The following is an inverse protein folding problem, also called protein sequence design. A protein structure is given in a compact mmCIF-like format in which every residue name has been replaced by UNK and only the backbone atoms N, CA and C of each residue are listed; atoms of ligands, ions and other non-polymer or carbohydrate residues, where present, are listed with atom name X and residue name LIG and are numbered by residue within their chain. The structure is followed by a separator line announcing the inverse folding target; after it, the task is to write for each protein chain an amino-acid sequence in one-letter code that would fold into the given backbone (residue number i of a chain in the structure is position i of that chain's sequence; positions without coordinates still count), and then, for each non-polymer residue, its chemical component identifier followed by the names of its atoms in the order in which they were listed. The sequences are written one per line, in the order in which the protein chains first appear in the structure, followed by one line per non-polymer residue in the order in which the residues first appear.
data_IF_725400268024
#
_entry.id   IF_725400268024
#
_cell.length_a   1.000
_cell.length_b   1.000
_cell.length_c   1.000
_cell.angle_alpha   90.00
_cell.angle_beta   90.00
_cell.angle_gamma   90.00
#
_symmetry.space_group_name_H-M   'P 1'
#
loop_
_entity.id
_entity.type
_entity.pdbx_description
1 polymer ?
#
# COMPACT_ATOMS: atom_id res chain seq x y z
N UNK A 1 16.43 5.16 -37.06
CA UNK A 1 16.75 5.26 -35.87
C UNK A 1 18.11 4.45 -35.65
N UNK A 2 19.49 5.48 -34.97
CA UNK A 2 20.95 5.25 -35.11
C UNK A 2 21.00 4.63 -33.87
N UNK A 3 21.77 3.66 -34.26
CA UNK A 3 22.64 2.70 -32.90
C UNK A 3 22.32 3.42 -31.64
N UNK A 4 23.12 4.91 -31.30
CA UNK A 4 23.24 5.20 -30.50
C UNK A 4 22.56 5.97 -29.88
N UNK A 5 21.26 6.07 -30.78
CA UNK A 5 19.75 6.66 -29.89
C UNK A 5 19.47 5.02 -29.09
N UNK A 6 19.48 4.21 -29.64
CA UNK A 6 18.89 3.17 -29.16
C UNK A 6 19.35 3.02 -27.93
N UNK A 7 20.39 2.97 -28.06
CA UNK A 7 21.77 2.63 -26.47
C UNK A 7 20.92 3.78 -25.17
N UNK A 8 20.44 5.36 -25.65
CA UNK A 8 20.11 6.01 -24.50
C UNK A 8 18.94 6.03 -24.55
N UNK A 9 17.89 5.48 -25.45
CA UNK A 9 16.71 4.76 -25.34
C UNK A 9 16.43 3.60 -24.00
N UNK A 10 17.31 2.56 -24.23
CA UNK A 10 17.28 1.42 -23.45
C UNK A 10 18.02 2.03 -22.05
N UNK A 11 19.24 2.75 -22.17
CA UNK A 11 19.42 3.15 -20.60
C UNK A 11 18.89 4.04 -20.19
N UNK A 12 17.91 4.63 -20.56
CA UNK A 12 16.59 5.74 -19.88
C UNK A 12 15.57 4.54 -19.70
N UNK A 13 15.32 3.43 -19.81
CA UNK A 13 15.10 2.41 -19.16
C UNK A 13 16.20 1.72 -18.05
N UNK A 14 16.66 2.71 -17.46
CA UNK A 14 17.03 2.26 -16.44
C UNK A 14 16.61 1.77 -15.21
N UNK A 15 16.58 0.39 -15.19
CA UNK A 15 15.62 -0.24 -14.51
C UNK A 15 15.43 0.17 -13.34
N UNK A 16 13.93 0.13 -12.63
CA UNK A 16 14.01 0.54 -11.72
C UNK A 16 14.43 -1.20 -10.28
N UNK A 17 15.52 -0.77 -9.49
CA UNK A 17 15.98 -1.94 -8.99
C UNK A 17 14.71 -2.76 -8.58
N UNK A 18 14.82 -3.95 -8.77
CA UNK A 18 13.84 -5.37 -9.26
C UNK A 18 12.94 -5.00 -7.64
N UNK A 19 13.83 -4.61 -6.59
CA UNK A 19 13.42 -4.20 -4.84
C UNK A 19 12.34 -3.26 -4.95
N UNK A 20 13.24 -1.86 -6.13
CA UNK A 20 11.92 -0.96 -5.61
C UNK A 20 10.43 -0.78 -6.40
N UNK A 21 10.32 -1.72 -7.43
CA UNK A 21 9.45 -1.96 -8.54
C UNK A 21 8.67 -2.76 -7.31
N UNK A 22 9.07 -3.91 -6.84
CA UNK A 22 8.58 -5.01 -5.52
C UNK A 22 7.74 -4.59 -4.62
N UNK A 23 8.35 -3.49 -3.99
CA UNK A 23 7.85 -2.69 -3.28
C UNK A 23 6.89 -2.00 -3.13
N UNK A 24 6.88 -1.44 -5.27
CA UNK A 24 5.48 -0.40 -5.38
C UNK A 24 4.39 -1.65 -5.61
N UNK A 25 4.53 -2.42 -5.93
CA UNK A 25 3.40 -3.42 -6.90
C UNK A 25 2.74 -4.62 -5.65
N UNK A 26 3.77 -4.63 -4.43
CA UNK A 26 3.38 -4.65 -3.57
C UNK A 26 1.91 -3.76 -2.95
N UNK A 27 2.60 -2.63 -2.89
CA UNK A 27 1.28 -1.26 -2.55
C UNK A 27 0.35 -1.43 -3.56
N UNK A 28 0.65 -1.35 -4.93
CA UNK A 28 -0.72 -1.64 -5.29
C UNK A 28 -1.67 -2.43 -5.05
N UNK A 29 -1.09 -3.89 -4.95
CA UNK A 29 -2.02 -5.12 -4.73
C UNK A 29 -2.75 -5.08 -3.53
N UNK A 30 -2.05 -4.19 -2.56
CA UNK A 30 -2.91 -3.89 -1.08
C UNK A 30 -3.64 -2.88 -0.94
N UNK A 31 -3.46 -1.89 -2.08
CA UNK A 31 -4.35 -0.74 -2.12
C UNK A 31 -5.66 -1.38 -2.87
N UNK A 32 -5.42 -2.84 -3.74
CA UNK A 32 -6.54 -3.32 -4.38
C UNK A 32 -6.73 -3.85 -3.25
N UNK A 33 -6.59 -4.27 -2.54
CA UNK A 33 -7.30 -5.49 -1.39
C UNK A 33 -8.26 -4.66 -0.82
N UNK A 34 -7.51 -3.19 -0.23
CA UNK A 34 -8.20 -2.53 0.57
C UNK A 34 -9.51 -1.99 -0.07
N UNK A 35 -9.32 -1.84 -1.68
CA UNK A 35 -10.60 -1.47 -2.01
C UNK A 35 -11.46 -2.63 -1.94
N UNK A 36 -10.97 -4.15 -2.24
CA UNK A 36 -11.91 -4.89 -2.06
C UNK A 36 -12.68 -5.43 -1.00
N UNK A 37 -12.07 -5.00 0.36
CA UNK A 37 -12.20 -5.69 1.94
C UNK A 37 -13.19 -4.29 1.89
N UNK A 38 -13.35 -2.93 1.61
CA UNK A 38 -13.65 -1.95 2.22
C UNK A 38 -15.15 -1.44 1.40
N UNK A 39 -15.24 -2.03 0.26
CA UNK A 39 -15.81 -1.81 -1.34
C UNK A 39 -16.74 -3.14 -1.53
N UNK A 40 -16.07 -3.38 -2.14
CA UNK A 40 -16.83 -4.90 -3.08
C UNK A 40 -16.98 -5.85 -2.14
N UNK A 41 -16.59 -6.57 -0.92
CA UNK A 41 -17.06 -7.41 -0.19
C UNK A 41 -18.14 -7.02 0.71
N UNK A 42 -17.87 -6.03 1.34
CA UNK A 42 -19.60 -5.16 1.35
C UNK A 42 -20.88 -4.92 1.04
N UNK A 43 -20.32 -4.85 -0.48
CA UNK A 43 -21.48 -4.24 -1.67
C UNK A 43 -22.21 -5.83 -1.87
N UNK A 44 -21.05 -7.24 -1.98
CA UNK A 44 -21.48 -8.46 -2.52
C UNK A 44 -22.24 -9.07 -1.09
N UNK A 45 -22.09 -8.65 -0.10
CA UNK A 45 -22.49 -9.28 1.25
C UNK A 45 -23.54 -8.38 0.99
N UNK A 46 -23.80 -7.04 1.23
CA UNK A 46 -25.38 -6.12 1.30
C UNK A 46 -26.12 -6.88 0.01
N UNK A 47 -25.81 -7.23 -1.05
CA UNK A 47 -26.38 -7.48 -2.23
C UNK A 47 -26.82 -9.21 -2.05
N UNK A 48 -26.69 -9.86 -1.37
CA UNK A 48 -27.02 -11.49 -0.79
C UNK A 48 -27.88 -11.36 0.18
N UNK A 49 -27.90 -10.40 1.15
CA UNK A 49 -28.58 -10.98 2.27
C UNK A 49 -29.65 -9.32 2.28
N UNK A 50 -29.98 -8.81 1.02
CA UNK A 50 -30.94 -7.57 0.69
C UNK A 50 -30.62 -6.04 2.13
N UNK A 51 -29.85 -6.03 1.82
CA UNK A 51 -29.11 -4.88 2.90
C UNK A 51 -28.96 -3.77 1.94
N UNK A 52 -28.75 -2.40 2.16
CA UNK A 52 -28.53 -1.07 1.65
C UNK A 52 -27.31 -1.37 1.44
N UNK A 53 -27.33 -1.04 -0.20
CA UNK A 53 -25.53 -1.10 -0.45
C UNK A 53 -24.28 -0.48 0.26
N UNK A 54 -24.41 0.48 0.95
CA UNK A 54 -24.17 2.07 1.47
C UNK A 54 -23.71 1.28 2.90
N UNK A 55 -24.41 0.25 3.37
CA UNK A 55 -24.63 0.02 5.04
C UNK A 55 -22.88 -0.17 5.61
N UNK A 56 -22.39 -1.25 5.21
CA UNK A 56 -21.47 -1.85 5.19
C UNK A 56 -20.00 -0.89 4.90
N UNK A 57 -19.83 -0.01 3.79
CA UNK A 57 -18.94 1.00 3.30
C UNK A 57 -18.26 1.70 4.27
N UNK A 58 -16.99 1.41 4.30
CA UNK A 58 -16.06 2.26 5.26
C UNK A 58 -15.17 2.86 3.97
N UNK A 59 -15.77 4.58 4.04
CA UNK A 59 -14.88 5.63 3.43
C UNK A 59 -13.58 5.67 3.72
N UNK A 60 -12.59 5.40 2.99
CA UNK A 60 -11.02 5.42 3.10
C UNK A 60 -10.56 5.99 2.07
N UNK A 61 -9.04 6.89 2.51
CA UNK A 61 -8.46 7.89 0.99
C UNK A 61 -7.34 6.69 1.43
N UNK A 62 -6.47 6.15 2.16
CA UNK A 62 -5.43 5.51 2.46
C UNK A 62 -4.88 4.41 0.71
N UNK A 63 -6.23 3.94 0.12
CA UNK A 63 -5.83 3.20 -1.13
C UNK A 63 -5.27 4.24 -1.89
N UNK A 64 -5.49 5.75 -2.02
CA UNK A 64 -5.15 6.76 -3.00
C UNK A 64 -3.80 7.39 -2.69
N UNK A 65 -2.89 6.99 -1.37
CA UNK A 65 -2.28 7.61 -1.10
C UNK A 65 -0.99 6.44 -1.04
N UNK A 66 -1.76 5.17 -1.34
CA UNK A 66 -0.68 3.59 -1.19
C UNK A 66 -0.42 3.90 -2.55
N UNK A 67 -1.16 3.96 -3.59
CA UNK A 67 -0.89 4.07 -5.17
C UNK A 67 0.10 5.60 -5.44
N UNK A 68 -0.14 6.26 -4.98
CA UNK A 68 0.77 7.96 -5.16
C UNK A 68 2.23 6.81 -4.70
N UNK A 69 2.23 6.69 -3.20
CA UNK A 69 3.80 6.35 -2.86
C UNK A 69 4.50 4.64 -4.10
N UNK A 70 3.48 3.98 -4.04
CA UNK A 70 3.59 3.32 -5.24
C UNK A 70 4.30 3.62 -6.32
N UNK A 71 3.55 4.81 -6.95
CA UNK A 71 4.03 5.67 -8.27
C UNK A 71 5.13 6.24 -7.97
N UNK A 72 5.39 6.96 -6.95
CA UNK A 72 6.75 7.63 -6.69
C UNK A 72 7.74 6.63 -6.25
N UNK A 73 7.58 5.65 -6.23
CA UNK A 73 8.90 4.33 -6.36
C UNK A 73 9.35 4.13 -7.63
N UNK A 74 8.24 4.23 -8.44
CA UNK A 74 8.79 3.91 -9.83
C UNK A 74 9.34 5.06 -10.52
N UNK A 75 8.40 6.02 -10.36
CA UNK A 75 9.01 7.35 -10.71
C UNK A 75 10.21 8.01 -10.51
N UNK A 76 10.29 7.73 -9.40
CA UNK A 76 11.58 8.22 -8.48
C UNK A 76 11.89 10.00 -8.63
N UNK A 77 10.73 10.72 -8.21
CA UNK A 77 10.90 11.85 -7.99
C UNK A 77 11.43 12.32 -6.99
N UNK A 78 12.33 13.53 -6.99
CA UNK A 78 13.24 13.72 -6.05
C UNK A 78 12.86 13.51 -4.46
N UNK A 79 11.30 13.53 -4.19
CA UNK A 79 10.62 13.98 -3.19
C UNK A 79 10.30 12.94 -2.57
N UNK A 80 10.39 11.70 -3.46
CA UNK A 80 10.30 10.07 -3.14
C UNK A 80 11.10 9.52 -1.66
N UNK A 81 12.22 9.73 -1.23
CA UNK A 81 12.50 8.92 0.09
C UNK A 81 11.68 9.98 1.55
N UNK A 82 11.49 11.38 0.74
CA UNK A 82 10.57 11.98 2.31
C UNK A 82 9.39 11.46 2.24
N UNK A 83 8.48 11.30 0.74
CA UNK A 83 7.46 10.73 1.38
C UNK A 83 7.30 9.32 1.78
N UNK A 84 8.47 8.37 1.50
CA UNK A 84 8.21 7.39 1.77
C UNK A 84 8.93 7.05 3.25
N UNK A 85 9.64 8.04 3.85
CA UNK A 85 9.54 7.68 5.51
C UNK A 85 8.24 8.44 6.33
N UNK A 86 7.94 9.90 5.67
CA UNK A 86 6.72 10.47 6.17
C UNK A 86 5.73 9.51 6.52
N UNK A 87 5.48 8.88 5.32
CA UNK A 87 4.23 8.00 4.80
C UNK A 87 4.21 6.57 5.83
N UNK A 88 5.54 5.79 5.93
CA UNK A 88 5.72 4.94 6.55
C UNK A 88 6.04 4.99 8.21
N UNK A 89 6.44 6.17 8.66
CA UNK A 89 5.70 6.31 10.34
C UNK A 89 4.89 6.83 10.71
N UNK A 90 3.71 7.59 9.47
CA UNK A 90 2.41 7.72 10.19
C UNK A 90 1.52 6.34 10.53
N UNK A 91 2.04 5.62 8.77
CA UNK A 91 1.10 4.51 8.61
C UNK A 91 1.41 3.39 10.29
N UNK A 92 3.00 3.18 10.26
CA UNK A 92 3.15 2.34 11.29
C UNK A 92 2.60 3.18 12.60
N UNK A 93 2.53 3.90 12.93
CA UNK A 93 2.20 4.52 14.44
C UNK A 93 0.88 4.33 14.48
N UNK A 94 -0.21 4.75 13.42
CA UNK A 94 -1.18 4.69 13.52
C UNK A 94 -1.80 2.75 13.46
N UNK A 95 -1.15 2.09 12.67
CA UNK A 95 -1.69 0.88 13.08
C UNK A 95 -1.37 0.12 14.26
N UNK A 96 0.11 0.13 14.54
CA UNK A 96 -0.06 0.03 15.84
C UNK A 96 -0.76 0.45 17.27
N UNK A 97 -1.13 1.69 16.85
CA UNK A 97 -1.93 2.00 17.95
C UNK A 97 -3.39 1.21 17.41
N UNK A 98 -3.88 0.97 16.55
CA UNK A 98 -5.17 0.34 16.32
C UNK A 98 -4.72 -1.01 16.34
N UNK A 99 -3.69 -1.59 16.37
CA UNK A 99 -3.44 -2.92 16.86
C UNK A 99 -3.50 -3.47 18.52
N UNK A 100 -2.71 -2.23 19.10
CA UNK A 100 -3.19 -2.25 20.60
C UNK A 100 -4.42 -2.22 20.97
N UNK A 101 -5.49 -1.29 20.81
CA UNK A 101 -6.63 -1.16 20.85
C UNK A 101 -7.42 -2.36 20.13
N UNK A 102 -7.19 -3.26 19.50
CA UNK A 102 -7.53 -4.23 19.19
C UNK A 102 -7.30 -5.87 20.09
N UNK A 103 -6.02 -5.68 20.44
CA UNK A 103 -5.43 -6.98 21.10
C UNK A 103 -6.29 -6.85 22.14
N UNK A 104 -6.44 -5.65 22.83
CA UNK A 104 -6.77 -5.46 24.37
C UNK A 104 -8.71 -5.91 24.47
N UNK A 105 -9.29 -6.09 23.45
CA UNK A 105 -10.26 -6.37 23.44
C UNK A 105 -10.70 -7.04 22.04
N UNK A 106 -10.67 -8.05 21.60
CA UNK A 106 -10.39 -8.85 20.45
C UNK A 106 -11.39 -9.52 19.92
N UNK A 107 -12.31 -9.50 18.74
CA UNK A 107 -13.43 -9.56 18.23
C UNK A 107 -12.81 -9.88 16.66
N UNK A 108 -13.07 -11.21 16.65
CA UNK A 108 -12.51 -12.09 15.20
C UNK A 108 -13.72 -12.27 14.69
N UNK A 109 -14.82 -11.84 14.50
CA UNK A 109 -16.29 -11.08 13.47
C UNK A 109 -15.04 -11.42 12.17
N UNK A 110 -16.24 -11.89 10.94
CA UNK A 110 -15.63 -11.77 9.53
C UNK A 110 -15.08 -10.39 9.47
N UNK A 111 -15.79 -9.33 9.44
CA UNK A 111 -14.97 -7.83 8.97
C UNK A 111 -13.71 -7.77 9.99
N UNK A 112 -13.88 -7.93 11.33
CA UNK A 112 -12.47 -7.69 11.91
C UNK A 112 -11.36 -8.93 11.77
N UNK A 113 -11.54 -9.64 11.45
CA UNK A 113 -10.89 -10.35 10.69
C UNK A 113 -9.93 -9.70 9.61
N UNK A 114 -11.31 -9.56 8.67
CA UNK A 114 -10.42 -9.16 6.93
C UNK A 114 -9.57 -7.85 7.50
N UNK A 115 -10.40 -7.24 8.48
CA UNK A 115 -9.19 -5.62 8.80
C UNK A 115 -8.04 -5.99 9.28
N UNK A 116 -8.24 -6.93 10.45
CA UNK A 116 -6.73 -7.26 11.02
C UNK A 116 -5.76 -7.68 9.88
N UNK A 117 -5.90 -8.73 9.20
CA UNK A 117 -4.86 -9.22 8.27
C UNK A 117 -4.91 -8.33 7.32
N UNK A 118 -5.54 -7.05 6.90
CA UNK A 118 -5.20 -5.93 5.64
C UNK A 118 -4.02 -5.35 6.47
N UNK A 119 -4.35 -5.33 7.75
CA UNK A 119 -3.52 -4.10 8.54
C UNK A 119 -2.17 -4.36 8.79
N UNK A 120 -2.00 -5.85 9.26
CA UNK A 120 -0.45 -6.86 9.65
C UNK A 120 -0.23 -6.76 7.79
N UNK A 121 -0.54 -6.91 6.89
CA UNK A 121 -0.07 -6.93 5.64
C UNK A 121 0.49 -5.23 5.28
N UNK A 122 0.01 -4.36 5.42
CA UNK A 122 0.18 -3.11 5.37
C UNK A 122 0.99 -2.75 6.38
N UNK A 123 1.13 -3.00 7.64
CA UNK A 123 2.05 -3.00 8.50
C UNK A 123 3.61 -3.24 8.17
N UNK A 124 4.07 -4.66 7.78
CA UNK A 124 4.80 -5.24 6.62
C UNK A 124 5.28 -4.62 5.81
N UNK A 125 4.34 -4.13 4.91
CA UNK A 125 4.73 -3.30 3.87
C UNK A 125 5.55 -1.95 4.03
N UNK A 126 5.29 -1.48 4.81
CA UNK A 126 5.65 0.11 5.09
C UNK A 126 7.21 0.25 5.99
N UNK A 127 6.93 -1.19 7.10
CA UNK A 127 8.19 -1.36 7.88
C UNK A 127 9.54 -2.15 6.27
N UNK A 128 9.10 -2.50 5.70
CA UNK A 128 9.72 -3.16 4.47
C UNK A 128 10.35 -1.47 3.41
N UNK A 129 9.42 -0.83 3.80
CA UNK A 129 9.70 0.32 2.90
C UNK A 129 10.27 1.67 3.85
N UNK A 130 10.14 1.56 4.65
CA UNK A 130 11.14 2.16 5.80
C UNK A 130 12.47 1.92 5.88
N UNK A 131 12.35 0.41 6.12
CA UNK A 131 13.90 0.01 6.90
C UNK A 131 14.30 0.43 5.45
N UNK A 132 14.10 0.33 4.01
CA UNK A 132 15.05 0.60 2.74
C UNK A 132 15.30 2.12 2.66
N UNK A 133 14.13 2.83 3.42
CA UNK A 133 14.50 4.19 2.88
C UNK A 133 15.96 4.59 3.89
N UNK A 134 15.83 3.93 5.13
CA UNK A 134 16.99 4.53 6.14
C UNK A 134 18.28 3.55 5.66
N UNK A 135 18.38 2.31 5.20
CA UNK A 135 19.41 1.36 5.01
C UNK A 135 20.29 0.88 3.75
N UNK A 136 19.14 1.05 2.63
CA UNK A 136 19.24 1.24 1.55
C UNK A 136 18.82 2.25 0.42
N UNK A 137 19.26 3.44 0.57
CA UNK A 137 18.02 4.32 0.11
C UNK A 137 18.46 4.34 -1.58
N UNK A 138 19.21 4.35 -2.38
CA UNK A 138 19.85 3.66 -3.53
C UNK A 138 18.78 2.91 -3.99
N UNK A 139 18.17 2.23 -3.22
CA UNK A 139 17.21 0.98 -3.90
C UNK A 139 15.62 1.78 -3.50
N UNK A 140 15.30 2.41 -3.36
CA UNK A 140 13.83 3.16 -3.31
C UNK A 140 13.63 3.76 -5.08
#
# INVERSE_FOLDING_TARGET
MNQPERYLVEQNQQTVGGWGSFLAYLLFILAAWTLFIKYLFPIGYSLAYGEPLTKYIYWDLWPIAHVWLGWALLARPTYTRMLAISMAVIEIAIICTLFAWFLAEPDWSIWRTNWFVNKAFVLSCFALILGTALYRPHKL
#
